data_IF_029320836428
#
_entry.id   IF_029320836428
#
_cell.length_a   1.000
_cell.length_b   1.000
_cell.length_c   1.000
_cell.angle_alpha   90.00
_cell.angle_beta   90.00
_cell.angle_gamma   90.00
#
_symmetry.space_group_name_H-M   'P 1'
#
loop_
_entity.id
_entity.type
_entity.pdbx_description
1 polymer ?
#
# COMPACT_ATOMS: atom_id res chain seq x y z
N UNK A 1 -6.94 13.27 1.77
CA UNK A 1 -5.40 13.54 3.02
C UNK A 1 -4.52 14.24 2.74
N UNK A 2 -3.88 15.30 3.57
CA UNK A 2 -2.95 16.43 3.82
C UNK A 2 -2.31 15.70 3.62
N UNK A 3 -0.59 16.69 3.74
CA UNK A 3 0.50 15.84 3.54
C UNK A 3 1.16 15.34 5.28
N UNK A 4 0.73 15.93 6.02
CA UNK A 4 0.82 15.62 7.43
C UNK A 4 0.44 14.46 7.62
N UNK A 5 -0.83 14.20 7.62
CA UNK A 5 -1.68 13.20 7.54
C UNK A 5 -1.29 11.70 7.22
N UNK A 6 -0.85 11.86 5.65
CA UNK A 6 0.21 11.12 4.70
C UNK A 6 1.02 10.52 6.00
N UNK A 7 2.29 11.68 6.05
CA UNK A 7 3.95 11.33 7.04
C UNK A 7 3.35 10.27 7.70
N UNK A 8 2.64 10.69 8.99
CA UNK A 8 2.04 10.56 10.00
C UNK A 8 1.52 9.19 10.17
N UNK A 9 0.63 8.90 8.88
CA UNK A 9 0.16 7.74 8.79
C UNK A 9 1.22 5.72 7.86
N UNK A 10 2.23 6.78 7.41
CA UNK A 10 3.18 6.04 6.62
C UNK A 10 4.17 5.11 7.76
N UNK A 11 4.37 6.28 9.17
CA UNK A 11 5.32 6.17 9.81
C UNK A 11 4.52 4.88 10.89
N UNK A 12 3.24 5.07 11.01
CA UNK A 12 2.88 3.84 11.59
C UNK A 12 2.68 2.74 11.19
N UNK A 13 2.38 2.54 9.58
CA UNK A 13 2.14 2.13 8.72
C UNK A 13 3.17 0.92 8.49
N UNK A 14 4.95 1.95 8.61
CA UNK A 14 5.63 0.75 8.75
C UNK A 14 6.48 0.57 10.10
N UNK A 15 6.08 0.93 11.41
CA UNK A 15 6.03 0.47 12.52
C UNK A 15 5.18 -0.63 12.65
N UNK A 16 4.13 -1.05 12.25
CA UNK A 16 3.35 -1.76 12.39
C UNK A 16 3.39 -3.06 11.13
N UNK A 17 3.71 -2.64 10.13
CA UNK A 17 4.04 -3.96 9.05
C UNK A 17 5.27 -3.96 8.50
N UNK A 18 6.13 -2.92 8.88
CA UNK A 18 7.84 -3.28 8.45
C UNK A 18 7.50 -2.05 6.89
N UNK A 19 8.38 -2.81 5.87
CA UNK A 19 8.92 -1.79 4.76
C UNK A 19 8.91 -3.33 3.80
N UNK A 20 8.38 -4.00 3.80
CA UNK A 20 7.42 -5.16 2.58
C UNK A 20 6.84 -4.45 2.16
N UNK A 21 6.40 -4.90 0.69
CA UNK A 21 5.02 -4.53 -0.29
C UNK A 21 4.53 -5.49 0.26
N UNK A 22 2.82 -5.33 0.30
CA UNK A 22 1.80 -6.23 0.77
C UNK A 22 1.73 -6.50 -0.52
N UNK A 23 1.45 -6.28 -1.31
CA UNK A 23 1.47 -7.15 -2.40
C UNK A 23 2.74 -7.95 -3.00
N UNK A 24 3.69 -7.37 -3.33
CA UNK A 24 4.60 -8.60 -4.08
C UNK A 24 5.76 -8.99 -3.36
N UNK A 25 5.74 -8.50 -1.81
CA UNK A 25 6.57 -9.09 -0.47
C UNK A 25 7.96 -8.37 -0.79
N UNK A 26 8.48 -7.76 -1.87
CA UNK A 26 9.68 -6.98 -1.88
C UNK A 26 10.11 -5.87 -1.03
N UNK A 27 10.96 -6.22 -0.04
CA UNK A 27 11.42 -5.42 0.88
C UNK A 27 12.04 -4.01 -0.02
N UNK A 28 11.13 -2.49 0.20
CA UNK A 28 11.48 -1.27 0.03
C UNK A 28 11.79 -0.79 0.99
N UNK A 29 12.90 0.65 0.05
CA UNK A 29 13.61 1.30 0.52
C UNK A 29 12.86 2.46 0.77
N UNK A 30 12.96 3.32 1.99
CA UNK A 30 12.46 4.31 2.26
C UNK A 30 11.56 5.32 0.85
N UNK A 31 12.01 5.47 0.32
CA UNK A 31 11.79 6.34 -0.99
C UNK A 31 10.24 5.50 -2.06
N UNK A 32 10.79 4.01 -2.22
CA UNK A 32 9.56 3.31 -2.67
C UNK A 32 8.44 3.06 -2.04
N UNK A 33 8.31 3.72 -0.59
CA UNK A 33 7.38 3.09 0.02
C UNK A 33 6.21 3.92 -0.44
N UNK A 34 4.88 3.07 -1.09
CA UNK A 34 3.99 4.19 -0.72
C UNK A 34 3.03 3.46 -0.62
N UNK A 35 1.59 4.48 -0.31
CA UNK A 35 0.14 3.96 0.52
C UNK A 35 -0.99 3.40 -0.22
N UNK A 36 -1.24 2.38 -0.21
CA UNK A 36 -2.65 1.95 -1.25
C UNK A 36 -3.14 1.88 -0.28
N UNK A 37 -4.84 2.04 -1.04
CA UNK A 37 -5.83 1.38 -0.20
C UNK A 37 -6.57 0.25 -0.67
N UNK A 38 -6.34 -0.59 -0.03
CA UNK A 38 -7.16 -2.05 0.24
C UNK A 38 -8.54 -1.79 -0.50
N UNK A 39 -9.60 -1.08 -0.20
CA UNK A 39 -11.28 -0.80 -0.99
C UNK A 39 -10.33 0.99 -1.72
N UNK A 40 -10.19 1.21 -2.89
CA UNK A 40 -9.84 2.24 -3.46
C UNK A 40 -10.84 3.36 -3.03
N UNK A 41 -10.75 4.80 -3.00
CA UNK A 41 -11.41 5.66 -2.51
C UNK A 41 -12.84 5.70 -3.97
N UNK A 42 -12.65 5.34 -4.95
CA UNK A 42 -13.06 5.63 -6.01
C UNK A 42 -15.00 4.34 -5.73
N UNK A 43 -14.09 3.53 -4.60
CA UNK A 43 -15.44 2.62 -3.86
C UNK A 43 -15.70 2.23 -2.86
N UNK A 44 -15.23 3.89 -2.10
CA UNK A 44 -15.73 4.33 -1.25
C UNK A 44 -14.67 3.72 0.32
N UNK A 45 -13.41 3.68 -0.67
CA UNK A 45 -12.46 3.52 0.45
C UNK A 45 -11.83 4.62 1.58
N UNK A 46 -11.93 4.25 3.11
CA UNK A 46 -11.38 5.52 4.28
C UNK A 46 -10.35 5.47 3.71
N UNK A 47 -9.68 6.44 4.76
CA UNK A 47 -8.19 6.41 5.18
C UNK A 47 -7.72 6.20 6.11
N UNK A 48 -8.08 4.73 6.88
CA UNK A 48 -7.93 4.58 8.42
C UNK A 48 -6.76 4.02 8.60
N UNK A 49 -6.26 3.38 9.08
CA UNK A 49 -4.98 2.51 9.13
C UNK A 49 -5.41 1.14 8.98
N UNK A 50 -6.69 0.55 9.28
CA UNK A 50 -6.85 -0.74 8.43
C UNK A 50 -7.20 -0.60 7.46
N UNK A 51 -7.57 0.18 6.28
CA UNK A 51 -7.81 0.21 4.82
C UNK A 51 -6.69 0.79 4.16
N UNK A 52 -5.51 0.79 4.55
CA UNK A 52 -4.35 1.28 4.20
C UNK A 52 -3.04 0.22 3.90
N UNK A 53 -2.08 -0.04 3.51
CA UNK A 53 -0.97 -0.77 3.44
C UNK A 53 0.18 -0.11 2.38
N UNK A 54 0.57 -0.35 3.12
CA UNK A 54 2.44 -0.26 2.30
C UNK A 54 2.84 -0.95 0.99
N UNK A 55 3.02 -0.19 0.40
CA UNK A 55 2.91 -0.84 -1.36
C UNK A 55 4.34 -0.12 -2.01
N UNK A 56 5.31 -1.06 -3.03
CA UNK A 56 5.90 -0.25 -4.33
C UNK A 56 4.90 0.56 -5.00
N UNK A 57 5.69 1.62 -5.27
CA UNK A 57 5.28 2.40 -6.83
C UNK A 57 4.75 1.48 -7.78
N UNK A 58 5.37 0.41 -7.73
CA UNK A 58 4.90 -0.62 -9.31
C UNK A 58 3.79 -1.24 -8.99
N UNK A 59 3.96 -1.85 -7.75
CA UNK A 59 2.44 -2.53 -7.66
C UNK A 59 1.15 -1.60 -7.63
N UNK A 60 1.08 -0.53 -6.75
CA UNK A 60 0.24 0.63 -6.61
C UNK A 60 0.14 0.94 -7.59
N UNK A 61 0.78 1.13 -8.68
CA UNK A 61 0.44 1.79 -9.77
C UNK A 61 -0.19 1.45 -11.23
N UNK A 62 0.20 -0.30 -11.03
CA UNK A 62 -0.37 -1.26 -11.98
C UNK A 62 -2.17 -2.00 -11.14
N UNK A 63 -2.46 -1.46 -10.08
CA UNK A 63 -3.46 -1.77 -9.81
C UNK A 63 -4.46 -0.82 -9.28
N UNK A 64 -3.92 0.45 -9.28
CA UNK A 64 -5.00 1.97 -9.34
C UNK A 64 -6.07 1.96 -8.72
N UNK A 65 -7.39 2.15 -9.52
CA UNK A 65 -8.95 1.72 -8.77
C UNK A 65 -9.11 0.54 -8.88
N UNK A 66 -8.47 -0.71 -9.23
CA UNK A 66 -9.00 -2.08 -9.09
C UNK A 66 -9.39 -2.64 -7.50
N UNK A 67 -10.68 -3.47 -7.16
CA UNK A 67 -10.48 -4.31 -5.86
C UNK A 67 -9.69 -5.38 -6.02
N UNK A 68 -9.10 -5.54 -7.37
CA UNK A 68 -8.22 -6.56 -7.27
C UNK A 68 -6.62 -6.57 -6.89
N UNK A 69 -6.18 -7.48 -6.41
CA UNK A 69 -4.36 -7.54 -6.14
C UNK A 69 -3.89 -6.77 -7.66
N UNK A 70 -2.72 -6.59 -7.73
CA UNK A 70 -1.93 -5.84 -8.78
C UNK A 70 -1.41 -7.24 -9.80
N UNK A 71 -1.42 -7.10 -11.81
CA UNK A 71 -0.72 -8.59 -12.14
C UNK A 71 0.65 -8.84 -11.69
N UNK A 72 1.52 -8.03 -11.36
CA UNK A 72 2.80 -7.99 -10.45
C UNK A 72 2.65 -8.81 -9.06
N UNK A 73 1.36 -9.33 -8.76
CA UNK A 73 1.32 -9.81 -7.71
C UNK A 73 1.50 -11.32 -7.49
N UNK A 74 2.62 -11.94 -7.93
CA UNK A 74 2.87 -13.47 -7.44
C UNK A 74 3.05 -13.21 -6.02
N UNK A 75 1.58 -14.50 -5.91
CA UNK A 75 1.56 -15.49 -5.15
C UNK A 75 2.58 -16.43 -5.15
N UNK A 76 3.25 -16.48 -3.79
CA UNK A 76 4.45 -16.94 -3.78
C UNK A 76 3.37 -18.03 -2.82
N UNK A 77 2.97 -19.06 -3.42
CA UNK A 77 3.01 -20.76 -3.56
C UNK A 77 3.46 -21.47 -2.82
N UNK A 78 3.53 -21.16 -1.70
CA UNK A 78 4.36 -22.15 -0.36
C UNK A 78 3.77 -23.67 -0.74
#
# INVERSE_FOLDING_TARGET
>A
MNSKQKHNKRAKLIEQFGTRCYWCECILSPEEITLDHLIPKKHGGSNSLENLRITCFSCNNQRGHSLFPPPSFRKKVR
#
